data_IF_267469548840
#
_entry.id   IF_267469548840
#
_cell.length_a   1.000
_cell.length_b   1.000
_cell.length_c   1.000
_cell.angle_alpha   90.00
_cell.angle_beta   90.00
_cell.angle_gamma   90.00
#
_symmetry.space_group_name_H-M   'P 1'
#
loop_
_entity.id
_entity.type
_entity.pdbx_description
1 polymer ?
#
# COMPACT_ATOMS: atom_id res chain seq x y z
N UNK A 1 -21.62 8.04 -12.92
CA UNK A 1 -21.33 8.92 -13.81
C UNK A 1 -21.07 10.06 -13.04
N UNK A 2 -19.54 10.53 -12.84
CA UNK A 2 -19.29 12.11 -12.40
C UNK A 2 -18.83 13.62 -12.74
N UNK A 3 -19.52 14.53 -12.78
CA UNK A 3 -19.86 15.44 -13.81
C UNK A 3 -18.36 15.86 -13.95
N UNK A 4 -18.40 15.59 -15.40
CA UNK A 4 -17.13 16.23 -16.07
C UNK A 4 -17.05 17.70 -16.49
N UNK A 5 -16.31 18.55 -15.76
CA UNK A 5 -15.84 20.08 -15.91
C UNK A 5 -15.42 20.25 -17.30
N UNK A 6 -16.15 20.93 -18.83
CA UNK A 6 -15.57 20.82 -19.95
C UNK A 6 -14.60 22.92 -20.09
N UNK A 7 -13.30 22.63 -19.71
CA UNK A 7 -12.50 23.65 -20.04
C UNK A 7 -12.24 24.27 -21.29
N UNK A 8 -13.80 25.45 -21.10
CA UNK A 8 -13.73 26.48 -22.08
C UNK A 8 -12.59 27.70 -22.04
N UNK A 9 -11.91 28.04 -23.49
CA UNK A 9 -11.07 28.79 -23.72
C UNK A 9 -9.36 27.98 -22.89
N UNK A 10 -9.27 27.57 -22.89
CA UNK A 10 -8.34 26.97 -22.11
C UNK A 10 -7.80 27.82 -20.97
N UNK A 11 -8.99 28.23 -20.13
CA UNK A 11 -8.94 28.59 -18.89
C UNK A 11 -9.94 28.13 -17.96
N UNK A 12 -9.47 28.04 -16.65
CA UNK A 12 -10.75 27.27 -15.98
C UNK A 12 -11.75 28.80 -15.41
N UNK A 13 -12.58 29.06 -16.07
CA UNK A 13 -13.71 29.86 -15.66
C UNK A 13 -14.05 29.80 -14.19
N UNK A 14 -14.19 28.37 -13.43
CA UNK A 14 -14.98 28.07 -13.00
C UNK A 14 -14.09 27.46 -11.75
N UNK A 15 -12.84 27.92 -11.32
CA UNK A 15 -11.77 27.29 -10.25
C UNK A 15 -12.39 26.68 -9.16
N UNK A 16 -13.66 27.51 -8.53
CA UNK A 16 -14.16 27.84 -7.40
C UNK A 16 -15.29 26.23 -7.30
N UNK A 17 -15.60 25.58 -8.39
CA UNK A 17 -16.45 24.27 -8.71
C UNK A 17 -15.55 23.36 -7.83
N UNK A 18 -13.99 23.16 -8.23
CA UNK A 18 -13.04 22.17 -7.81
C UNK A 18 -12.98 21.84 -6.65
N UNK A 19 -13.15 20.71 -6.09
CA UNK A 19 -12.72 21.12 -4.55
C UNK A 19 -11.48 20.85 -3.68
N UNK A 20 -11.04 21.13 -2.83
CA UNK A 20 -10.11 21.23 -2.04
C UNK A 20 -9.08 20.26 -1.16
N UNK A 21 -10.09 18.93 -0.97
CA UNK A 21 -9.99 18.09 -1.16
C UNK A 21 -8.52 17.31 -1.73
N UNK A 22 -8.04 15.77 -1.19
CA UNK A 22 -7.60 14.80 -1.51
C UNK A 22 -8.00 13.86 -2.61
N UNK A 23 -7.74 13.75 -3.63
CA UNK A 23 -7.89 13.18 -4.86
C UNK A 23 -7.27 12.86 -6.00
N UNK A 24 -7.95 12.51 -7.08
CA UNK A 24 -7.70 12.00 -8.49
C UNK A 24 -8.23 13.50 -9.67
N UNK A 25 -7.83 13.83 -10.32
CA UNK A 25 -7.90 14.40 -11.65
C UNK A 25 -7.37 13.90 -13.10
N UNK A 26 -8.35 13.54 -13.96
CA UNK A 26 -8.59 13.23 -15.43
C UNK A 26 -8.80 14.30 -16.57
N UNK A 27 -7.03 14.26 -17.54
CA UNK A 27 -7.71 15.38 -18.27
C UNK A 27 -8.42 14.34 -19.64
N UNK A 28 -9.64 14.57 -20.26
CA UNK A 28 -9.78 13.94 -21.37
C UNK A 28 -9.71 14.90 -22.59
N UNK A 29 -9.62 13.97 -23.70
CA UNK A 29 -9.73 14.72 -24.87
C UNK A 29 -11.21 15.06 -25.23
N UNK A 30 -10.97 15.26 -26.66
CA UNK A 30 -12.74 15.62 -27.32
C UNK A 30 -13.42 14.79 -27.72
N UNK A 31 -12.34 13.58 -27.78
CA UNK A 31 -13.39 11.90 -27.58
C UNK A 31 -13.86 11.43 -26.15
N UNK A 32 -13.33 12.53 -24.98
CA UNK A 32 -13.87 11.92 -24.02
C UNK A 32 -12.85 10.61 -23.34
N UNK A 33 -11.74 10.46 -24.32
CA UNK A 33 -10.58 9.52 -23.59
C UNK A 33 -9.73 10.46 -22.64
N UNK A 34 -9.34 9.12 -21.75
CA UNK A 34 -8.80 9.58 -20.70
C UNK A 34 -6.91 10.03 -21.12
N UNK A 35 -6.25 10.96 -21.19
CA UNK A 35 -5.28 11.10 -21.62
C UNK A 35 -4.02 11.55 -20.77
N UNK A 36 -4.50 11.90 -19.95
CA UNK A 36 -3.65 12.26 -18.51
C UNK A 36 -4.19 11.90 -16.96
N UNK A 37 -3.38 11.06 -16.52
CA UNK A 37 -4.24 10.82 -14.92
C UNK A 37 -2.95 11.73 -13.54
N UNK A 38 -3.44 12.44 -12.79
CA UNK A 38 -2.81 12.47 -11.68
C UNK A 38 -3.33 12.82 -10.15
N UNK A 39 -2.62 12.87 -9.17
CA UNK A 39 -2.74 12.92 -7.28
C UNK A 39 -3.06 13.87 -7.39
N UNK A 40 -4.16 14.69 -6.23
CA UNK A 40 -3.47 15.83 -5.66
C UNK A 40 -4.49 15.71 -4.29
N UNK A 41 -3.40 16.40 -3.47
CA UNK A 41 -3.44 16.61 -1.71
C UNK A 41 -4.59 17.93 -1.72
N UNK A 42 -4.66 18.88 -2.64
CA UNK A 42 -5.69 19.96 -2.89
C UNK A 42 -5.81 19.86 -3.98
N UNK A 43 -6.79 19.02 -4.85
CA UNK A 43 -7.28 19.41 -5.94
C UNK A 43 -7.28 20.55 -7.10
N UNK A 44 -8.03 21.71 -6.47
CA UNK A 44 -8.47 23.21 -6.74
C UNK A 44 -6.50 23.71 -7.22
N UNK A 45 -5.39 23.46 -6.38
CA UNK A 45 -4.56 24.27 -6.19
C UNK A 45 -3.57 23.45 -7.64
N UNK A 46 -3.32 22.08 -7.47
CA UNK A 46 -3.12 21.15 -8.33
C UNK A 46 -3.20 21.67 -9.82
N UNK A 47 -4.71 21.54 -9.63
CA UNK A 47 -5.43 22.32 -11.28
C UNK A 47 -4.91 22.95 -12.03
N UNK A 48 -5.11 24.30 -11.08
CA UNK A 48 -4.41 25.21 -11.61
C UNK A 48 -3.33 25.75 -11.59
N UNK A 49 -2.25 24.56 -11.12
CA UNK A 49 -0.91 24.86 -11.74
C UNK A 49 -0.70 24.29 -13.34
N UNK A 50 -1.67 23.85 -13.72
CA UNK A 50 -1.68 23.51 -15.40
C UNK A 50 -1.59 24.73 -16.05
N UNK A 51 -2.27 25.70 -15.17
CA UNK A 51 -2.86 27.00 -16.65
C UNK A 51 -2.44 28.36 -15.98
N UNK A 52 -0.94 28.28 -15.44
CA UNK A 52 0.22 29.76 -15.27
C UNK A 52 -0.14 30.80 -16.33
N UNK A 53 0.25 31.60 -15.90
CA UNK A 53 0.14 33.07 -16.58
C UNK A 53 1.05 32.94 -17.61
N UNK A 54 2.75 32.20 -17.33
CA UNK A 54 3.94 32.65 -17.86
C UNK A 54 4.55 31.57 -18.64
N UNK A 55 5.53 32.12 -20.07
CA UNK A 55 5.56 31.18 -21.14
C UNK A 55 6.70 29.90 -20.50
N UNK A 56 6.99 29.43 -19.37
CA UNK A 56 8.28 28.70 -18.74
C UNK A 56 7.51 27.11 -18.87
N UNK A 57 6.46 26.88 -20.02
CA UNK A 57 6.25 25.25 -19.44
C UNK A 57 7.11 24.62 -20.80
N UNK A 58 7.07 23.18 -19.99
CA UNK A 58 7.61 22.21 -20.65
C UNK A 58 6.63 21.91 -22.43
N UNK A 59 7.31 21.85 -23.00
CA UNK A 59 6.51 20.90 -24.35
C UNK A 59 5.55 20.27 -24.03
N UNK A 60 5.75 19.03 -23.39
CA UNK A 60 4.72 18.34 -23.06
C UNK A 60 3.69 18.70 -22.78
N UNK A 61 3.65 19.57 -21.72
CA UNK A 61 2.78 20.04 -20.61
C UNK A 61 2.13 21.02 -21.29
N UNK A 62 2.29 21.78 -22.63
CA UNK A 62 1.38 22.71 -23.49
C UNK A 62 0.63 21.98 -24.02
N UNK A 63 1.49 20.73 -24.90
CA UNK A 63 0.36 19.76 -25.64
C UNK A 63 -0.78 18.79 -24.92
N UNK A 64 -0.53 18.42 -23.54
CA UNK A 64 -1.29 18.27 -23.14
C UNK A 64 -2.41 19.07 -22.64
N UNK A 65 -1.74 20.27 -22.15
CA UNK A 65 -3.04 21.20 -21.96
C UNK A 65 -4.20 21.86 -23.40
N UNK A 66 -3.52 21.65 -24.36
CA UNK A 66 -4.08 21.91 -25.69
C UNK A 66 -5.17 20.73 -26.00
N UNK A 67 -4.17 19.50 -25.78
CA UNK A 67 -5.44 18.52 -25.73
C UNK A 67 -6.71 18.00 -24.69
N UNK A 68 -6.52 18.94 -23.74
CA UNK A 68 -7.73 18.56 -22.76
C UNK A 68 -8.69 19.60 -22.97
N UNK A 69 -9.73 18.83 -23.21
CA UNK A 69 -11.11 19.31 -23.58
C UNK A 69 -12.00 19.08 -22.63
N UNK A 70 -12.14 17.99 -21.61
CA UNK A 70 -12.81 17.80 -20.39
C UNK A 70 -11.98 17.46 -18.72
N UNK A 71 -12.13 17.91 -18.19
CA UNK A 71 -11.45 17.63 -16.58
C UNK A 71 -12.45 16.52 -15.68
N UNK A 72 -11.90 14.97 -15.42
CA UNK A 72 -13.14 14.48 -14.26
C UNK A 72 -11.82 14.84 -12.98
N UNK A 73 -12.95 14.91 -12.00
CA UNK A 73 -12.25 14.65 -10.79
C UNK A 73 -12.90 13.35 -9.64
N UNK A 74 -12.15 12.71 -9.45
CA UNK A 74 -12.98 12.05 -8.22
C UNK A 74 -12.16 12.23 -6.49
N UNK A 75 -12.87 12.44 -5.73
CA UNK A 75 -12.68 13.12 -4.10
C UNK A 75 -12.27 11.84 -3.33
N UNK A 76 -11.40 11.63 -2.95
CA UNK A 76 -11.11 10.38 -2.04
C UNK A 76 -10.88 11.14 0.04
N UNK A 77 -10.95 9.86 0.73
CA UNK A 77 -11.32 10.21 1.78
C UNK A 77 -9.30 10.60 2.68
N UNK A 78 -8.21 10.20 1.64
CA UNK A 78 -7.08 10.02 1.74
C UNK A 78 -5.76 10.27 0.74
N UNK A 79 -4.62 10.40 1.37
CA UNK A 79 -3.98 11.19 -0.06
C UNK A 79 -3.29 9.36 -0.71
N UNK A 80 -3.27 8.49 0.74
CA UNK A 80 -2.51 7.14 0.48
C UNK A 80 -3.77 6.97 -0.46
N UNK A 81 -5.15 6.62 -0.53
CA UNK A 81 -6.43 6.90 -1.09
C UNK A 81 -5.93 7.33 -3.10
N UNK A 82 -5.75 8.53 -2.91
CA UNK A 82 -5.51 8.78 -3.93
C UNK A 82 -4.15 8.52 -4.64
N UNK A 83 -3.32 7.75 -4.06
CA UNK A 83 -2.11 7.58 -4.81
C UNK A 83 -2.16 6.10 -4.99
N UNK A 84 -2.85 5.58 -4.42
CA UNK A 84 -3.47 3.93 -4.70
C UNK A 84 -4.24 4.03 -5.97
N UNK A 85 -5.24 5.18 -6.14
CA UNK A 85 -6.72 4.76 -7.03
C UNK A 85 -5.72 5.81 -8.72
N UNK A 86 -4.78 6.69 -8.10
CA UNK A 86 -3.83 6.95 -9.39
C UNK A 86 -2.95 6.31 -10.33
N UNK A 87 -2.49 5.20 -8.93
CA UNK A 87 -1.94 3.94 -9.87
C UNK A 87 -2.57 3.26 -10.74
N UNK A 88 -3.68 2.73 -9.90
CA UNK A 88 -4.25 1.42 -10.91
C UNK A 88 -5.08 2.17 -12.21
N UNK A 89 -5.35 3.53 -11.93
CA UNK A 89 -6.21 3.67 -13.09
C UNK A 89 -5.10 4.40 -14.50
N UNK A 90 -3.91 4.67 -14.01
CA UNK A 90 -2.86 4.65 -15.00
C UNK A 90 -2.45 3.25 -15.75
N UNK A 91 -2.42 2.05 -14.72
CA UNK A 91 -2.28 0.86 -15.24
C UNK A 91 -3.09 0.69 -16.07
N UNK A 92 -4.65 0.17 -15.93
CA UNK A 92 -5.32 0.18 -16.36
C UNK A 92 -5.39 0.85 -17.71
N UNK A 93 -5.75 2.24 -18.02
CA UNK A 93 -6.03 2.76 -18.54
C UNK A 93 -4.48 2.99 -20.24
N UNK A 94 -3.39 2.79 -18.92
CA UNK A 94 -2.35 3.64 -19.86
C UNK A 94 -2.57 4.86 -20.50
N UNK A 95 -2.68 6.06 -20.06
CA UNK A 95 -3.21 7.07 -20.41
C UNK A 95 -1.67 7.73 -21.61
N UNK A 96 -1.84 8.36 -22.39
CA UNK A 96 -0.82 8.69 -23.77
C UNK A 96 0.53 9.85 -22.80
N UNK A 97 0.01 10.39 -21.85
CA UNK A 97 1.04 11.64 -21.40
C UNK A 97 1.46 11.21 -19.73
N UNK A 98 0.60 10.00 -19.27
CA UNK A 98 1.81 9.18 -18.21
C UNK A 98 3.05 8.57 -18.66
N UNK A 99 3.84 8.45 -17.41
CA UNK A 99 5.19 8.24 -17.89
C UNK A 99 5.29 6.87 -17.06
N UNK A 100 5.38 7.15 -15.97
CA UNK A 100 5.28 6.23 -14.49
C UNK A 100 3.80 5.61 -14.67
N UNK A 101 4.23 4.23 -13.96
CA UNK A 101 3.45 3.68 -13.13
C UNK A 101 2.36 2.86 -14.85
N UNK A 102 3.02 2.75 -15.97
CA UNK A 102 3.01 2.38 -16.85
C UNK A 102 2.86 0.36 -16.92
N UNK A 103 4.30 0.43 -16.27
CA UNK A 103 4.78 -1.12 -15.98
C UNK A 103 3.94 -2.17 -15.43
N UNK A 104 4.19 -3.44 -15.95
CA UNK A 104 2.87 -4.15 -15.54
C UNK A 104 3.77 -4.96 -14.14
N UNK A 105 4.63 -4.13 -13.85
CA UNK A 105 4.57 -4.70 -12.14
C UNK A 105 3.52 -4.53 -10.85
N UNK A 106 2.73 -5.78 -10.34
CA UNK A 106 1.74 -5.77 -9.91
C UNK A 106 2.20 -5.15 -8.18
N UNK A 107 0.82 -4.60 -7.85
CA UNK A 107 1.03 -3.83 -6.68
C UNK A 107 2.04 -4.39 -5.48
N UNK A 108 2.90 -3.83 -4.84
CA UNK A 108 3.57 -4.84 -3.82
C UNK A 108 2.28 -4.98 -2.46
N UNK A 109 2.41 -6.22 -2.12
CA UNK A 109 1.43 -7.22 -1.19
C UNK A 109 2.36 -7.69 0.27
N UNK A 110 2.07 -7.71 1.57
CA UNK A 110 2.19 -8.99 2.47
C UNK A 110 1.78 -10.00 2.45
N UNK A 111 2.06 -11.03 2.19
CA UNK A 111 1.32 -12.13 1.59
C UNK A 111 1.85 -13.20 3.26
N UNK A 112 0.83 -13.65 4.17
CA UNK A 112 1.17 -14.79 4.96
C UNK A 112 0.48 -16.07 4.58
N UNK A 113 1.82 -16.92 4.07
CA UNK A 113 2.06 -18.39 3.94
C UNK A 113 0.85 -19.40 4.45
N UNK A 114 -0.56 -19.02 4.50
CA UNK A 114 -1.57 -19.75 5.18
C UNK A 114 -1.48 -21.33 4.97
N UNK A 115 -1.23 -21.97 3.32
CA UNK A 115 -1.07 -22.66 3.06
C UNK A 115 -0.04 -23.74 3.86
N UNK A 116 1.07 -23.22 4.36
CA UNK A 116 2.31 -23.55 4.98
C UNK A 116 1.96 -23.85 6.53
N UNK A 117 2.37 -24.86 7.42
CA UNK A 117 2.43 -25.74 8.63
C UNK A 117 3.20 -24.82 9.28
N UNK A 118 4.33 -23.59 8.62
CA UNK A 118 4.51 -22.63 9.80
C UNK A 118 4.56 -21.06 8.65
N UNK A 119 3.93 -20.69 8.89
CA UNK A 119 2.95 -19.29 8.08
C UNK A 119 4.31 -18.46 8.28
N UNK A 120 4.94 -17.85 6.95
CA UNK A 120 5.85 -17.22 6.77
C UNK A 120 5.52 -15.73 6.19
N UNK A 121 6.11 -14.38 6.99
CA UNK A 121 5.32 -13.11 6.58
C UNK A 121 6.29 -12.39 5.27
N UNK A 122 6.34 -11.96 4.02
CA UNK A 122 7.03 -12.10 2.73
C UNK A 122 5.96 -11.18 1.92
N UNK A 123 6.97 -10.18 1.43
CA UNK A 123 6.31 -9.08 0.30
C UNK A 123 6.21 -10.11 -0.97
N UNK A 124 5.24 -9.43 -1.35
CA UNK A 124 4.33 -10.21 -2.92
C UNK A 124 4.01 -9.28 -3.88
N UNK A 125 4.64 -10.10 -4.72
CA UNK A 125 3.84 -9.23 -6.03
C UNK A 125 3.89 -10.20 -7.59
N UNK A 126 2.39 -10.17 -7.42
CA UNK A 126 2.02 -10.94 -8.82
C UNK A 126 0.40 -11.56 -8.56
N UNK A 127 0.12 -12.41 -9.42
CA UNK A 127 -1.44 -12.84 -8.68
C UNK A 127 -1.85 -13.70 -7.71
N UNK A 128 -2.60 -13.30 -7.30
CA UNK A 128 -2.98 -13.84 -5.88
C UNK A 128 -3.64 -15.15 -5.65
N UNK A 129 -3.35 -16.38 -5.18
CA UNK A 129 -3.83 -17.91 -4.79
C UNK A 129 -4.89 -17.66 -3.98
N UNK A 130 -5.68 -18.72 -3.47
CA UNK A 130 -7.28 -18.38 -2.68
C UNK A 130 -6.85 -19.07 -1.35
N UNK A 131 -5.27 -19.40 -1.27
CA UNK A 131 -4.99 -20.12 -0.20
C UNK A 131 -4.50 -19.84 0.57
N UNK A 132 -3.62 -18.92 0.37
CA UNK A 132 -2.72 -17.78 1.27
C UNK A 132 -3.57 -16.44 1.35
N UNK A 133 -3.04 -15.63 2.79
CA UNK A 133 -3.64 -14.14 3.02
C UNK A 133 -2.61 -13.18 2.03
N UNK A 134 -3.58 -12.48 1.50
CA UNK A 134 -2.74 -11.13 1.18
C UNK A 134 -3.61 -9.88 1.64
N UNK A 135 -2.25 -8.74 1.82
CA UNK A 135 -2.96 -7.81 2.84
C UNK A 135 -1.63 -6.61 1.86
N UNK A 136 -2.73 -5.35 1.89
CA UNK A 136 -2.36 -4.22 0.79
C UNK A 136 -3.53 -3.68 0.37
N UNK A 137 -2.99 -2.98 -1.12
CA UNK A 137 -1.69 -3.16 -2.10
C UNK A 137 -1.29 -1.43 -1.17
N UNK A 138 0.14 -1.93 -1.04
CA UNK A 138 1.13 -0.91 -0.39
C UNK A 138 1.24 0.20 -1.25
N UNK A 139 1.47 1.56 -1.14
CA UNK A 139 2.46 2.17 -2.06
C UNK A 139 3.57 2.01 -2.80
N UNK A 140 4.47 1.19 -1.82
CA UNK A 140 5.63 0.79 -2.20
C UNK A 140 6.35 -0.42 -1.87
N UNK A 141 7.55 -1.47 -1.95
CA UNK A 141 8.11 -2.11 -1.88
C UNK A 141 8.69 -1.73 -0.66
N UNK A 142 9.14 0.00 -0.53
CA UNK A 142 9.92 0.02 0.90
C UNK A 142 8.39 0.07 2.07
N UNK A 143 7.75 1.12 1.80
CA UNK A 143 6.28 0.75 2.66
C UNK A 143 6.15 -0.64 3.14
N UNK A 144 5.82 -2.07 2.45
CA UNK A 144 5.88 -3.33 2.62
C UNK A 144 7.27 -3.80 3.51
N UNK A 145 8.48 -3.57 2.92
CA UNK A 145 9.92 -3.81 3.95
C UNK A 145 9.75 -3.26 5.24
N UNK A 146 8.82 -1.88 5.72
CA UNK A 146 9.05 -1.45 6.93
C UNK A 146 8.22 -2.04 7.27
N UNK A 147 7.19 -1.99 7.07
CA UNK A 147 5.89 -2.96 7.52
C UNK A 147 6.28 -4.24 8.38
N UNK A 148 6.86 -5.17 7.24
CA UNK A 148 7.28 -6.40 7.31
C UNK A 148 8.21 -6.51 8.72
N UNK A 149 9.23 -5.17 9.21
CA UNK A 149 10.20 -5.30 9.68
C UNK A 149 9.45 -5.22 11.16
N UNK A 150 8.32 -4.39 10.87
CA UNK A 150 7.92 -3.96 12.19
C UNK A 150 6.88 -5.03 12.84
N UNK A 151 6.44 -6.26 11.80
CA UNK A 151 5.30 -7.30 12.31
C UNK A 151 6.43 -8.06 12.84
N UNK A 152 7.85 -8.55 12.01
CA UNK A 152 8.76 -8.97 12.60
C UNK A 152 9.39 -8.81 14.15
N UNK A 153 9.49 -7.72 14.33
CA UNK A 153 10.36 -7.16 15.77
C UNK A 153 8.90 -7.40 16.86
N UNK A 154 7.52 -7.69 16.33
CA UNK A 154 6.40 -7.45 17.37
C UNK A 154 6.09 -9.25 17.95
N UNK A 155 5.94 -9.72 16.70
CA UNK A 155 5.44 -11.35 16.82
C UNK A 155 6.48 -12.28 16.56
N UNK A 156 7.72 -11.80 15.74
CA UNK A 156 8.84 -12.99 15.47
C UNK A 156 8.26 -13.49 14.61
N UNK A 157 7.84 -13.86 13.58
CA UNK A 157 7.21 -13.89 12.60
C UNK A 157 8.13 -14.23 11.09
N UNK A 158 8.76 -15.55 10.87
CA UNK A 158 9.09 -15.98 10.09
C UNK A 158 8.95 -15.09 8.49
N UNK A 159 10.40 -14.79 7.94
CA UNK A 159 10.38 -14.12 6.25
C UNK A 159 11.37 -15.21 5.73
N UNK A 160 12.03 -16.27 5.77
CA UNK A 160 13.24 -17.57 4.85
C UNK A 160 12.16 -18.15 4.03
N UNK A 161 12.51 -18.56 3.03
CA UNK A 161 11.95 -19.49 2.28
C UNK A 161 12.20 -20.28 2.41
N UNK A 162 10.99 -21.35 1.80
CA UNK A 162 10.89 -22.70 2.51
C UNK A 162 12.42 -23.62 2.32
N UNK A 163 12.80 -23.34 1.21
CA UNK A 163 14.16 -24.02 0.90
C UNK A 163 15.29 -24.15 2.26
N UNK A 164 14.52 -22.40 2.39
CA UNK A 164 15.87 -22.85 3.89
C UNK A 164 15.40 -22.77 5.20
N UNK A 165 13.85 -22.54 5.07
CA UNK A 165 13.61 -23.47 6.55
C UNK A 165 13.95 -24.86 6.87
N UNK A 166 13.80 -25.63 5.46
CA UNK A 166 13.82 -27.25 5.65
C UNK A 166 14.84 -27.62 6.12
N UNK A 167 16.11 -26.96 5.57
CA UNK A 167 17.71 -27.36 6.10
C UNK A 167 18.37 -26.50 6.55
N UNK A 168 17.75 -25.65 8.10
CA UNK A 168 18.33 -25.24 8.53
C UNK A 168 18.59 -26.16 9.83
N UNK A 169 20.05 -26.56 10.48
CA UNK A 169 20.42 -27.07 11.53
C UNK A 169 20.58 -26.18 12.71
N UNK A 170 20.73 -24.68 12.34
CA UNK A 170 21.11 -23.91 13.42
C UNK A 170 20.17 -22.63 13.11
N UNK A 171 20.08 -21.84 14.37
CA UNK A 171 19.29 -20.90 14.22
C UNK A 171 19.94 -19.52 13.43
N UNK A 172 19.45 -18.93 12.78
CA UNK A 172 19.42 -17.88 11.66
C UNK A 172 19.42 -16.24 12.26
N UNK A 173 20.61 -15.80 12.13
CA UNK A 173 20.69 -13.94 12.32
C UNK A 173 18.78 -13.25 12.42
N UNK A 174 17.96 -13.74 12.07
CA UNK A 174 16.92 -13.14 12.50
C UNK A 174 16.19 -13.80 13.58
N UNK A 175 16.64 -14.77 14.20
CA UNK A 175 16.74 -15.50 15.69
C UNK A 175 17.37 -14.41 16.67
N UNK A 176 18.72 -14.67 16.76
CA UNK A 176 19.69 -13.83 17.45
C UNK A 176 19.31 -12.50 17.66
N UNK A 177 18.48 -11.63 16.41
CA UNK A 177 18.10 -10.13 16.72
C UNK A 177 16.75 -10.00 17.19
N UNK A 178 16.36 -10.99 18.05
CA UNK A 178 14.80 -11.24 18.16
C UNK A 178 13.38 -10.90 17.28
N UNK A 179 13.79 -11.24 16.11
CA UNK A 179 13.06 -10.96 15.07
C UNK A 179 12.43 -12.07 14.49
N UNK A 180 12.78 -13.43 14.84
CA UNK A 180 11.85 -14.72 14.44
C UNK A 180 12.16 -15.19 16.12
N UNK A 181 11.15 -16.32 16.29
CA UNK A 181 10.97 -17.00 16.67
C UNK A 181 11.64 -18.55 16.51
N UNK A 182 12.20 -18.67 15.38
CA UNK A 182 13.28 -19.99 14.99
C UNK A 182 12.42 -21.60 15.08
N UNK A 183 11.18 -21.46 14.24
CA UNK A 183 10.59 -22.77 14.29
C UNK A 183 10.97 -23.82 13.77
N UNK A 184 12.16 -23.10 12.42
CA UNK A 184 12.93 -24.22 12.09
C UNK A 184 13.77 -25.00 12.58
N UNK A 185 14.21 -24.94 14.18
CA UNK A 185 14.86 -25.35 14.90
C UNK A 185 14.00 -26.09 16.01
N UNK A 186 13.00 -25.96 16.10
CA UNK A 186 11.93 -26.44 17.36
C UNK A 186 12.26 -25.20 18.55
N UNK A 187 12.78 -23.82 18.49
CA UNK A 187 12.78 -23.20 19.14
C UNK A 187 11.50 -22.72 20.10
N UNK A 188 10.37 -22.82 19.39
CA UNK A 188 9.33 -22.46 19.37
C UNK A 188 8.37 -23.56 18.92
N UNK A 189 7.05 -23.87 20.32
CA UNK A 189 6.19 -24.65 19.84
C UNK A 189 5.18 -24.51 18.57
N UNK A 190 4.83 -25.06 17.70
CA UNK A 190 3.57 -25.40 16.72
C UNK A 190 2.31 -24.23 16.70
N UNK A 191 1.83 -24.09 18.03
CA UNK A 191 0.52 -24.27 18.92
C UNK A 191 0.97 -22.38 19.07
N UNK A 192 2.09 -22.17 19.76
CA UNK A 192 2.46 -20.44 20.11
C UNK A 192 3.18 -19.91 19.07
N UNK A 193 3.84 -20.56 18.02
CA UNK A 193 4.36 -19.70 16.26
C UNK A 193 3.12 -19.42 16.10
N UNK A 194 2.19 -20.10 16.04
CA UNK A 194 0.61 -19.99 14.99
C UNK A 194 -0.28 -19.11 15.89
N UNK A 195 -0.14 -18.62 17.41
CA UNK A 195 -0.36 -17.72 17.93
C UNK A 195 0.06 -16.07 17.12
N UNK A 196 1.43 -16.19 17.12
CA UNK A 196 2.49 -15.45 16.66
C UNK A 196 1.73 -15.18 15.34
N UNK A 197 1.19 -15.75 14.62
CA UNK A 197 1.09 -15.36 12.96
C UNK A 197 -0.36 -14.94 13.41
N UNK A 198 -1.58 -15.05 14.21
CA UNK A 198 -2.78 -15.01 14.10
C UNK A 198 -2.50 -13.28 14.57
N UNK A 199 -2.05 -13.13 15.83
CA UNK A 199 -2.11 -11.84 15.95
C UNK A 199 -1.42 -10.86 15.20
N UNK A 200 -0.29 -11.46 14.25
CA UNK A 200 -0.21 -10.36 13.39
C UNK A 200 -0.78 -10.55 12.01
N UNK A 201 -1.68 -11.14 12.26
CA UNK A 201 -2.65 -11.15 10.95
C UNK A 201 -3.84 -10.06 11.29
N UNK A 202 -4.30 -10.09 12.35
CA UNK A 202 -5.20 -9.24 13.09
C UNK A 202 -4.47 -8.05 13.12
N UNK A 203 -3.48 -7.64 13.16
CA UNK A 203 -2.96 -6.57 13.02
C UNK A 203 -2.96 -5.79 11.50
N UNK A 204 -2.68 -6.65 10.71
CA UNK A 204 -2.65 -6.43 9.29
C UNK A 204 -3.78 -6.26 8.59
N UNK A 205 -5.06 -6.72 9.56
CA UNK A 205 -6.90 -6.77 8.81
C UNK A 205 -7.02 -5.22 9.74
N UNK A 206 -6.26 -4.48 10.05
CA UNK A 206 -6.52 -3.66 10.88
C UNK A 206 -7.06 -3.31 12.60
N UNK A 207 -7.44 -4.46 12.89
CA UNK A 207 -7.78 -4.97 14.51
C UNK A 207 -6.76 -4.62 15.58
N UNK A 208 -6.03 -3.85 15.32
CA UNK A 208 -5.40 -2.88 16.28
C UNK A 208 -5.59 -3.11 17.70
N UNK A 209 -7.08 -2.57 18.22
CA UNK A 209 -7.36 -2.69 19.49
C UNK A 209 -6.97 -3.80 20.02
N UNK A 210 -8.02 -4.79 19.54
CA UNK A 210 -7.98 -6.53 19.65
C UNK A 210 -6.34 -6.92 20.13
N UNK A 211 -5.86 -7.00 19.29
CA UNK A 211 -4.30 -7.00 19.32
C UNK A 211 -3.55 -6.60 20.79
N UNK A 212 -3.49 -5.42 21.25
CA UNK A 212 -3.27 -4.31 22.26
C UNK A 212 -3.93 -5.22 23.23
N UNK A 213 -5.20 -5.74 23.29
CA UNK A 213 -5.81 -6.49 24.38
C UNK A 213 -5.59 -7.06 24.90
N UNK A 214 -5.42 -7.87 24.39
CA UNK A 214 -4.87 -9.18 24.03
C UNK A 214 -3.22 -9.14 24.60
N UNK A 215 -2.19 -8.76 24.29
CA UNK A 215 -1.35 -8.12 24.60
C UNK A 215 -1.12 -7.88 26.38
N UNK A 216 -2.18 -6.92 26.65
CA UNK A 216 -2.18 -6.26 27.86
C UNK A 216 -2.44 -7.63 28.86
N UNK A 217 -3.59 -8.53 28.32
CA UNK A 217 -3.84 -9.24 29.00
C UNK A 217 -3.26 -10.70 28.98
N UNK A 218 -2.23 -11.06 28.22
CA UNK A 218 -0.84 -11.54 28.40
C UNK A 218 -0.19 -11.24 29.49
N UNK A 219 0.74 -9.79 29.21
CA UNK A 219 1.36 -8.98 30.75
C UNK A 219 1.09 -9.55 31.46
N UNK A 220 -0.56 -8.77 31.93
CA UNK A 220 -0.85 -8.81 33.54
C UNK A 220 -0.64 -10.46 33.60
N UNK A 221 -0.76 -11.72 33.17
CA UNK A 221 -1.12 -12.89 33.07
C UNK A 221 0.43 -13.22 33.61
N UNK A 222 1.51 -13.08 32.88
CA UNK A 222 2.73 -13.15 32.59
C UNK A 222 3.50 -12.50 33.80
N UNK A 223 2.62 -11.29 34.76
CA UNK A 223 3.49 -10.28 35.65
C UNK A 223 2.83 -10.86 37.21
N UNK A 224 1.65 -11.66 36.86
CA UNK A 224 1.15 -12.52 37.79
C UNK A 224 1.86 -13.75 38.42
N UNK A 225 2.18 -13.97 37.21
CA UNK A 225 3.26 -15.83 37.21
C UNK A 225 4.61 -15.36 37.54
N UNK A 226 5.03 -14.17 37.80
CA UNK A 226 6.54 -13.62 37.97
C UNK A 226 7.33 -14.06 36.92
N UNK A 227 6.80 -14.10 35.72
CA UNK A 227 7.55 -14.24 34.60
C UNK A 227 8.12 -13.37 33.51
N UNK A 228 8.56 -12.16 34.31
CA UNK A 228 8.84 -10.75 33.71
C UNK A 228 9.55 -10.63 32.35
N UNK A 229 10.45 -11.45 32.06
CA UNK A 229 11.10 -11.75 30.67
C UNK A 229 9.96 -12.22 29.51
N UNK A 230 8.99 -12.26 30.06
CA UNK A 230 7.60 -12.91 28.95
C UNK A 230 6.29 -11.45 28.94
N UNK A 231 6.34 -11.16 29.88
CA UNK A 231 5.33 -9.40 30.18
C UNK A 231 6.19 -8.16 29.41
#
# INVERSE_FOLDING_TARGET
MQNSIRLSNKTINNLKCIPTDPGIYCFLDTEKQVIYIGKAKNLRKRVKSYFPKSKAQSKKLKRLISESIFLEITITNSELEALLLEQHLIKEIKPKYNVQFKDDKGYPWITISTSKEFPAAISFRGTKDATDQYFGPFPSSFAVKNTLKIIQKIFKIRDCKDAFFKNRKRPCLQYEIGRCSAPCVTAISKKDYLKEVQQATNLLKGKANIVLEVMYLEMDKFSSSKSYEKA
#
